data_IF_378941420683
#
_entry.id   IF_378941420683
#
_cell.length_a   1.000
_cell.length_b   1.000
_cell.length_c   1.000
_cell.angle_alpha   90.00
_cell.angle_beta   90.00
_cell.angle_gamma   90.00
#
_symmetry.space_group_name_H-M   'P 1'
#
loop_
_entity.id
_entity.type
_entity.pdbx_description
1 polymer ?
#
# COMPACT_ATOMS: atom_id res chain seq x y z
N UNK A 1 3.39 0.08 11.30
CA UNK A 1 4.07 -0.38 10.18
C UNK A 1 4.93 -1.40 10.35
N UNK A 2 5.64 -1.53 11.45
CA UNK A 2 6.71 -3.04 11.63
C UNK A 2 6.51 -4.39 11.45
N UNK A 3 4.73 -4.64 11.95
CA UNK A 3 4.24 -5.75 11.61
C UNK A 3 4.49 -5.88 9.58
N UNK A 4 3.90 -4.83 8.56
CA UNK A 4 3.60 -4.86 7.54
C UNK A 4 5.14 -5.43 7.10
N UNK A 5 4.55 -6.95 5.82
CA UNK A 5 5.14 -7.60 4.91
C UNK A 5 6.09 -6.07 3.99
N UNK A 6 7.21 -6.22 3.13
CA UNK A 6 7.70 -5.48 2.03
C UNK A 6 6.33 -5.30 1.18
N UNK A 7 5.56 -6.21 0.45
CA UNK A 7 4.54 -6.49 0.17
C UNK A 7 3.46 -5.60 0.28
N UNK A 8 3.04 -5.75 1.37
CA UNK A 8 1.39 -4.91 1.78
C UNK A 8 2.01 -3.75 2.64
N UNK A 9 3.24 -3.44 2.12
CA UNK A 9 3.76 -1.52 2.28
C UNK A 9 3.61 -1.29 0.85
N UNK A 10 3.78 -1.92 0.27
CA UNK A 10 4.08 -1.02 -1.53
C UNK A 10 2.54 -1.22 -1.78
N UNK A 11 1.49 -2.25 -1.57
CA UNK A 11 0.25 -2.45 -1.71
C UNK A 11 -0.49 -1.28 -1.18
N UNK A 12 0.36 -0.54 0.14
CA UNK A 12 -0.22 0.65 1.39
C UNK A 12 0.19 1.85 0.00
N UNK A 13 1.23 2.11 -0.40
CA UNK A 13 1.55 2.80 -0.96
C UNK A 13 1.65 3.13 -2.57
N UNK A 14 1.41 2.43 -3.34
CA UNK A 14 0.11 2.31 -4.57
C UNK A 14 -0.75 2.57 -4.39
N UNK A 15 -1.41 2.31 -3.37
CA UNK A 15 -3.37 2.86 -3.33
C UNK A 15 -3.46 3.52 -2.80
N UNK A 16 -2.42 3.94 -2.06
CA UNK A 16 -2.51 5.61 -1.25
C UNK A 16 -2.25 6.80 -2.79
N UNK A 17 -1.64 6.68 -3.80
CA UNK A 17 -1.61 7.24 -5.13
C UNK A 17 -2.95 7.51 -5.78
N UNK A 18 -2.99 6.20 -5.81
CA UNK A 18 -4.45 5.89 -6.83
C UNK A 18 -5.88 6.23 -6.56
N UNK A 19 -5.63 6.83 -4.81
CA UNK A 19 -7.45 7.27 -4.68
C UNK A 19 -8.66 6.20 -4.41
N UNK A 20 -9.56 6.47 -4.65
CA UNK A 20 -10.61 4.91 -4.76
C UNK A 20 -10.37 3.87 -5.95
N UNK A 21 -10.19 2.96 -5.95
CA UNK A 21 -9.89 1.91 -6.49
C UNK A 21 -10.31 0.78 -6.38
N UNK A 22 -10.87 -0.12 -7.50
CA UNK A 22 -11.37 -1.62 -8.03
C UNK A 22 -9.65 -2.57 -7.58
N UNK A 23 -10.44 -3.70 -7.55
CA UNK A 23 -9.27 -4.24 -7.46
C UNK A 23 -8.15 -5.08 -8.65
N UNK A 24 -8.94 -4.81 -9.66
CA UNK A 24 -8.32 -5.21 -11.19
C UNK A 24 -7.36 -3.46 -11.28
N UNK A 25 -7.94 -2.90 -10.93
CA UNK A 25 -7.02 -0.99 -11.25
C UNK A 25 -5.94 -1.00 -10.36
N UNK A 26 -5.76 -1.69 -9.28
CA UNK A 26 -5.09 -2.12 -8.20
C UNK A 26 -3.86 -3.00 -8.78
N UNK A 27 -4.09 -3.91 -8.90
CA UNK A 27 -3.44 -5.19 -9.90
C UNK A 27 -2.43 -4.64 -10.81
N UNK A 28 -3.74 -3.83 -11.75
CA UNK A 28 -2.73 -2.89 -12.78
C UNK A 28 -1.44 -2.33 -12.29
N UNK A 29 -1.78 -1.96 -11.31
CA UNK A 29 -0.46 -0.38 -11.07
C UNK A 29 0.40 -1.50 -10.19
N UNK A 30 -0.07 -2.53 -9.68
CA UNK A 30 1.38 -3.16 -8.80
C UNK A 30 1.82 -3.67 -9.88
N UNK A 31 1.68 -4.43 -10.55
CA UNK A 31 2.28 -5.16 -11.74
C UNK A 31 3.20 -4.01 -12.68
N UNK A 32 2.46 -2.74 -12.78
CA UNK A 32 3.14 -1.47 -13.29
C UNK A 32 4.70 -0.99 -12.48
N UNK A 33 4.10 -0.87 -11.22
CA UNK A 33 5.24 -0.19 -10.33
C UNK A 33 6.28 -1.42 -9.70
N UNK A 34 6.17 -2.69 -9.37
CA UNK A 34 6.90 -3.55 -9.15
C UNK A 34 7.64 -4.59 -10.23
N UNK A 35 7.26 -4.40 -11.16
CA UNK A 35 7.44 -4.68 -12.40
C UNK A 35 7.93 -6.59 -12.53
N UNK A 36 6.74 -6.82 -11.98
CA UNK A 36 6.69 -8.33 -11.67
C UNK A 36 5.32 -8.64 -11.71
N UNK A 37 4.54 -10.16 -12.55
CA UNK A 37 3.73 -10.68 -12.50
C UNK A 37 3.41 -10.87 -11.26
N UNK A 38 1.87 -10.66 -10.73
CA UNK A 38 1.48 -10.64 -9.51
C UNK A 38 0.55 -11.70 -9.69
N UNK A 39 0.07 -13.08 -9.05
CA UNK A 39 -0.99 -13.85 -8.81
C UNK A 39 -2.08 -12.66 -7.91
N UNK A 40 -3.33 -12.96 -8.80
CA UNK A 40 -4.57 -12.15 -7.91
C UNK A 40 -4.37 -12.21 -6.41
N UNK A 41 -4.55 -13.91 -6.06
CA UNK A 41 -4.60 -14.48 -4.30
C UNK A 41 -3.52 -13.68 -4.21
N UNK A 42 -2.66 -13.23 -3.86
CA UNK A 42 -1.62 -12.37 -3.49
C UNK A 42 -1.78 -11.25 -2.74
N UNK A 43 -2.64 -10.73 -4.09
CA UNK A 43 -3.08 -9.48 -3.79
C UNK A 43 -4.46 -9.37 -2.68
N UNK A 44 -4.86 -10.29 -2.56
CA UNK A 44 -6.53 -10.19 -1.87
C UNK A 44 -6.26 -10.38 -1.00
N UNK A 45 -5.03 -11.51 -0.70
CA UNK A 45 -4.33 -11.95 0.91
C UNK A 45 -3.49 -10.73 1.56
N UNK A 46 -3.33 -10.02 0.72
CA UNK A 46 -2.43 -8.57 1.21
C UNK A 46 -3.22 -7.64 1.67
N UNK A 47 -4.52 -7.65 0.62
CA UNK A 47 -5.54 -6.73 0.88
C UNK A 47 -6.08 -7.00 2.51
N UNK A 48 -6.87 -8.07 2.53
CA UNK A 48 -7.12 -8.82 3.78
C UNK A 48 -6.23 -7.92 5.14
N UNK A 49 -5.17 -8.57 4.73
CA UNK A 49 -3.85 -7.98 6.22
C UNK A 49 -4.41 -6.71 6.31
N UNK A 50 -4.49 -5.74 5.16
CA UNK A 50 -4.18 -3.87 5.20
C UNK A 50 -5.19 -3.33 5.91
N UNK A 51 -6.70 -4.41 5.64
CA UNK A 51 -7.82 -3.57 5.66
C UNK A 51 -8.30 -4.32 7.23
N UNK A 52 -7.63 -5.23 7.48
CA UNK A 52 -8.23 -5.77 9.26
C UNK A 52 -7.07 -4.95 10.31
N UNK A 53 -6.04 -4.27 9.54
CA UNK A 53 -5.27 -3.65 10.56
C UNK A 53 -5.90 -2.15 10.24
N UNK A 54 -7.33 -2.08 9.65
CA UNK A 54 -7.75 -0.44 9.26
C UNK A 54 -6.90 0.76 9.07
N UNK A 55 -6.08 0.11 7.90
CA UNK A 55 -5.30 1.25 6.52
C UNK A 55 -5.82 1.20 5.83
N UNK A 56 -6.33 0.44 4.74
CA UNK A 56 -7.56 0.16 3.72
C UNK A 56 -9.13 0.18 4.23
N UNK A 57 -9.95 0.93 3.46
CA UNK A 57 -10.99 0.92 3.50
C UNK A 57 -11.59 -0.16 2.29
N UNK A 58 -12.77 -0.84 2.63
CA UNK A 58 -13.46 -1.43 1.57
C UNK A 58 -14.58 -0.84 1.71
N UNK A 59 -15.39 -0.79 0.19
CA UNK A 59 -16.64 -0.40 -0.03
C UNK A 59 -17.09 -1.39 -0.85
N UNK A 60 -18.38 -1.42 -1.18
CA UNK A 60 -19.15 -2.10 -2.38
C UNK A 60 -19.31 -1.02 -3.37
N UNK A 61 -19.52 -1.48 -4.86
CA UNK A 61 -20.05 -0.02 -5.59
C UNK A 61 -21.44 -0.61 -6.19
N UNK A 62 -21.17 -2.03 -6.47
CA UNK A 62 -22.45 -2.69 -6.98
C UNK A 62 -22.76 -4.71 -7.11
N UNK A 63 -22.48 -4.69 -5.79
CA UNK A 63 -22.86 -6.12 -5.46
C UNK A 63 -21.56 -7.40 -5.86
N UNK A 64 -20.75 -6.64 -6.75
CA UNK A 64 -19.99 -7.57 -7.40
C UNK A 64 -18.24 -6.96 -7.53
N UNK A 65 -18.12 -5.77 -7.37
CA UNK A 65 -16.96 -4.76 -8.00
C UNK A 65 -16.83 -4.07 -6.04
N UNK A 66 -15.75 -4.21 -5.67
CA UNK A 66 -15.31 -4.13 -4.59
C UNK A 66 -14.29 -3.04 -4.50
N UNK A 67 -14.29 -1.93 -3.99
CA UNK A 67 -13.59 -0.94 -4.31
C UNK A 67 -13.04 -0.39 -3.24
N UNK A 68 -11.16 0.05 -2.93
CA UNK A 68 -10.68 -0.17 -2.07
C UNK A 68 -9.57 1.58 -1.92
N UNK A 69 -9.48 2.44 -0.67
CA UNK A 69 -8.76 3.66 -0.52
C UNK A 69 -8.37 3.29 0.95
N UNK A 70 -6.81 4.24 0.56
CA UNK A 70 -6.39 4.42 2.05
C UNK A 70 -7.35 4.65 2.92
N UNK A 71 -7.17 4.39 4.00
CA UNK A 71 -7.75 5.31 5.09
C UNK A 71 -7.17 6.19 6.24
N UNK A 72 -7.96 7.27 6.76
CA UNK A 72 -7.06 8.41 7.59
C UNK A 72 -6.37 7.47 8.40
N UNK A 73 -6.26 6.49 9.02
CA UNK A 73 -5.24 5.84 9.35
C UNK A 73 -3.56 5.36 8.60
N UNK A 74 -4.44 4.73 7.74
CA UNK A 74 -3.38 4.30 6.61
C UNK A 74 -2.47 4.97 5.93
N UNK A 75 -3.06 6.49 5.62
CA UNK A 75 -2.38 8.06 5.24
C UNK A 75 -1.20 8.59 6.35
N UNK A 76 -1.46 8.33 7.77
CA UNK A 76 -0.59 8.77 8.81
C UNK A 76 0.35 7.36 8.94
N UNK A 77 0.13 6.24 8.77
CA UNK A 77 1.16 5.21 8.89
C UNK A 77 2.32 5.45 7.87
N UNK A 78 1.54 6.09 6.31
CA UNK A 78 2.72 6.05 5.28
C UNK A 78 3.02 7.18 5.96
N UNK A 79 2.76 8.35 6.37
CA UNK A 79 3.29 9.87 6.64
C UNK A 79 5.05 9.11 7.42
N UNK A 80 4.26 8.76 8.63
CA UNK A 80 5.63 8.17 10.07
C UNK A 80 6.64 7.12 9.28
N UNK A 81 6.11 6.25 8.11
CA UNK A 81 7.00 5.79 7.35
C UNK A 81 7.84 6.47 6.95
N UNK A 82 8.05 7.40 5.77
CA UNK A 82 8.64 8.05 5.06
C UNK A 82 9.05 9.27 5.94
N UNK A 83 8.53 9.91 7.11
CA UNK A 83 9.64 10.31 8.28
C UNK A 83 10.47 9.25 8.85
N UNK A 84 10.02 8.21 8.94
CA UNK A 84 11.26 7.34 9.23
C UNK A 84 12.37 7.01 8.22
N UNK A 85 12.13 6.87 6.88
CA UNK A 85 12.99 6.63 5.92
C UNK A 85 14.00 7.80 5.87
N UNK A 86 13.57 8.90 5.36
CA UNK A 86 14.31 10.43 5.49
C UNK A 86 15.64 10.44 6.53
N UNK A 87 14.46 10.37 7.76
CA UNK A 87 15.76 10.27 8.87
C UNK A 87 16.58 8.68 8.66
N UNK A 88 16.58 7.88 8.40
CA UNK A 88 17.68 7.42 7.91
C UNK A 88 18.29 7.50 6.64
N UNK A 89 18.00 7.78 5.94
CA UNK A 89 18.81 8.55 4.45
C UNK A 89 19.57 9.74 5.00
N UNK A 90 18.85 10.96 5.84
CA UNK A 90 19.51 12.08 5.98
C UNK A 90 20.47 11.59 7.53
N UNK A 91 20.79 10.61 7.81
CA UNK A 91 21.98 10.04 8.73
C UNK A 91 22.84 9.22 8.14
N UNK A 92 23.07 8.53 6.89
CA UNK A 92 24.08 7.88 6.58
C UNK A 92 24.14 8.27 5.44
N UNK A 93 24.15 9.06 4.39
CA UNK A 93 24.61 9.91 3.00
C UNK A 93 25.46 10.91 3.71
N UNK A 94 26.10 11.34 4.50
CA UNK A 94 26.18 12.22 4.83
C UNK A 94 28.44 11.95 5.25
N UNK A 95 28.32 10.71 4.94
CA UNK A 95 29.99 10.00 5.05
C UNK A 95 30.63 9.53 3.74
N UNK A 96 30.10 10.20 2.64
CA UNK A 96 30.96 10.30 0.80
C UNK A 96 30.75 11.49 0.52
N UNK A 97 31.12 12.45 0.95
CA UNK A 97 31.57 13.83 0.23
C UNK A 97 33.22 14.25 1.04
#
# INVERSE_FOLDING_TARGET
MHELTGFQRDLLFVLSGMGTSNGQQLKRELQRKLDEPILPGRIYDNLGVVIQEGYVLKSERDGRTNEYRVSPRGKRVIQRRLEWERRQVDSELVLEG
#
